data_IF_890405160552
#
_entry.id   IF_890405160552
#
_cell.length_a   1.000
_cell.length_b   1.000
_cell.length_c   1.000
_cell.angle_alpha   90.00
_cell.angle_beta   90.00
_cell.angle_gamma   90.00
#
_symmetry.space_group_name_H-M   'P 1'
#
loop_
_entity.id
_entity.type
_entity.pdbx_description
1 polymer ?
#
# COMPACT_ATOMS: atom_id res chain seq x y z
N UNK A 1 -5.22 3.89 18.63
CA UNK A 1 -5.29 5.19 18.18
C UNK A 1 -3.88 5.63 18.55
N UNK A 2 -3.24 6.14 17.67
CA UNK A 2 -1.90 6.76 18.17
C UNK A 2 -1.99 8.33 19.24
N UNK A 3 -1.25 8.40 19.73
CA UNK A 3 -0.71 9.39 20.91
C UNK A 3 -0.36 10.51 20.23
N UNK A 4 -1.27 11.75 21.08
CA UNK A 4 -0.75 13.33 20.17
C UNK A 4 1.24 13.13 19.45
N UNK A 5 1.13 13.55 18.32
CA UNK A 5 2.68 13.52 17.73
C UNK A 5 2.89 12.08 17.34
N UNK A 6 2.59 11.00 17.26
CA UNK A 6 2.64 9.77 16.82
C UNK A 6 2.53 9.81 15.51
N UNK A 7 3.57 8.73 15.06
CA UNK A 7 4.13 8.45 13.48
C UNK A 7 3.82 7.01 13.19
N UNK A 8 3.38 6.93 11.98
CA UNK A 8 3.11 5.42 11.87
C UNK A 8 4.59 5.44 10.37
N UNK A 9 5.08 4.24 10.83
CA UNK A 9 5.90 3.81 9.42
C UNK A 9 5.38 2.61 8.89
N UNK A 10 4.75 2.89 7.58
CA UNK A 10 4.09 2.47 6.68
C UNK A 10 4.82 1.60 5.63
N UNK A 11 5.30 0.26 5.48
CA UNK A 11 5.81 -0.28 4.68
C UNK A 11 5.08 -1.18 3.60
N UNK A 12 4.65 -1.33 2.70
CA UNK A 12 3.83 -1.39 1.52
C UNK A 12 5.03 -2.78 0.08
N UNK A 13 4.58 -3.05 -0.48
CA UNK A 13 5.28 -4.01 -1.45
C UNK A 13 5.71 -2.60 -2.53
N UNK A 14 6.67 -2.51 -3.37
CA UNK A 14 6.79 -1.72 -4.25
C UNK A 14 5.90 -2.20 -5.07
N UNK A 15 5.57 -0.92 -5.81
CA UNK A 15 4.53 -0.95 -7.12
C UNK A 15 4.71 0.59 -7.41
N UNK A 16 4.71 1.17 -8.96
CA UNK A 16 4.09 2.57 -9.27
C UNK A 16 2.69 1.96 -9.19
N UNK A 17 2.08 3.46 -9.57
CA UNK A 17 0.55 3.77 -9.59
C UNK A 17 -0.12 3.67 -10.94
N UNK A 18 0.61 3.14 -11.79
CA UNK A 18 -0.15 2.08 -13.18
C UNK A 18 0.29 0.76 -13.60
N UNK A 19 0.16 -0.09 -13.86
CA UNK A 19 0.15 -1.37 -14.61
C UNK A 19 0.99 -1.88 -15.06
N UNK A 20 1.49 -0.66 -16.06
CA UNK A 20 2.04 -0.70 -17.16
C UNK A 20 3.54 -0.53 -16.63
N UNK A 21 4.14 0.57 -16.12
CA UNK A 21 5.16 0.85 -15.01
C UNK A 21 5.89 -0.36 -14.74
N UNK A 22 4.86 -1.88 -13.74
CA UNK A 22 5.19 -2.60 -13.23
C UNK A 22 5.61 -3.92 -14.09
N UNK A 23 5.50 -3.39 -15.10
CA UNK A 23 5.75 -5.13 -15.90
C UNK A 23 7.01 -5.88 -15.83
N UNK A 24 7.29 -6.90 -14.48
CA UNK A 24 8.20 -7.44 -13.90
C UNK A 24 8.26 -8.55 -13.49
N UNK A 25 8.95 -9.58 -13.85
CA UNK A 25 8.57 -10.82 -12.99
C UNK A 25 8.61 -10.81 -11.51
N UNK A 26 9.03 -9.79 -10.92
CA UNK A 26 8.64 -9.42 -9.32
C UNK A 26 6.97 -9.18 -9.18
N UNK A 27 6.70 -7.84 -9.69
CA UNK A 27 5.56 -7.55 -9.72
C UNK A 27 4.73 -8.50 -10.40
N UNK A 28 4.43 -9.93 -11.40
CA UNK A 28 3.12 -10.38 -11.62
C UNK A 28 3.44 -11.28 -10.86
N UNK A 29 4.55 -11.72 -10.10
CA UNK A 29 4.45 -12.77 -8.74
C UNK A 29 3.60 -12.16 -8.01
N UNK A 30 3.75 -11.09 -7.56
CA UNK A 30 3.31 -10.46 -6.47
C UNK A 30 1.59 -9.92 -6.97
N UNK A 31 1.35 -9.62 -7.84
CA UNK A 31 0.03 -9.32 -8.36
C UNK A 31 -0.83 -10.76 -8.08
N UNK A 32 -0.35 -11.39 -8.92
CA UNK A 32 -0.70 -13.52 -9.00
C UNK A 32 -0.99 -13.75 -7.14
N UNK A 33 -0.36 -13.77 -6.24
CA UNK A 33 -0.29 -13.66 -5.05
C UNK A 33 -1.10 -13.18 -4.31
N UNK A 34 -0.99 -12.05 -4.42
CA UNK A 34 -1.86 -11.11 -3.88
C UNK A 34 -3.66 -11.33 -4.23
N UNK A 35 -3.64 -11.64 -5.46
CA UNK A 35 -5.28 -11.69 -6.00
C UNK A 35 -5.43 -13.34 -5.63
N UNK A 36 -4.78 -14.34 -5.12
CA UNK A 36 -5.21 -15.46 -4.61
C UNK A 36 -5.01 -15.47 -2.97
N UNK A 37 -4.46 -14.69 -2.86
CA UNK A 37 -4.25 -14.55 -0.68
C UNK A 37 -5.24 -13.21 -0.15
N UNK A 38 -4.32 -11.99 -0.42
CA UNK A 38 -4.52 -10.87 0.59
C UNK A 38 -6.22 -10.39 -0.46
N UNK A 39 -6.66 -10.36 -1.65
CA UNK A 39 -7.53 -9.94 -2.30
C UNK A 39 -8.93 -10.96 -1.92
N UNK A 40 -8.39 -12.12 -1.89
CA UNK A 40 -9.82 -13.12 -1.67
C UNK A 40 -10.04 -12.70 -0.05
N UNK A 41 -8.79 -12.81 0.67
CA UNK A 41 -9.30 -12.97 2.09
C UNK A 41 -9.89 -12.02 2.57
N UNK A 42 -9.60 -10.80 1.91
CA UNK A 42 -10.17 -8.95 1.85
C UNK A 42 -11.84 -9.45 1.68
N UNK A 43 -12.34 -10.44 0.73
CA UNK A 43 -13.46 -9.94 -0.27
C UNK A 43 -13.67 -10.97 0.83
N UNK A 44 -13.42 -12.12 1.46
CA UNK A 44 -14.47 -13.15 2.06
C UNK A 44 -14.66 -12.58 3.55
N UNK A 45 -13.95 -11.28 4.04
CA UNK A 45 -14.34 -10.93 5.15
C UNK A 45 -15.10 -9.86 5.07
N UNK A 46 -15.79 -9.46 4.23
CA UNK A 46 -16.71 -8.66 3.15
C UNK A 46 -15.83 -6.97 3.23
N UNK A 47 -14.63 -7.07 3.28
CA UNK A 47 -14.34 -5.68 2.98
C UNK A 47 -13.96 -4.99 1.60
N UNK A 48 -14.63 -3.89 1.47
CA UNK A 48 -15.09 -2.95 0.78
C UNK A 48 -14.03 -2.17 -0.38
N UNK A 49 -12.82 -2.04 0.42
CA UNK A 49 -12.15 -1.79 -0.41
C UNK A 49 -10.36 -3.09 -0.71
N UNK A 50 -10.67 -3.56 -1.38
CA UNK A 50 -9.50 -4.42 -2.12
C UNK A 50 -8.82 -3.92 -2.93
N UNK A 51 -7.32 -3.81 -1.78
CA UNK A 51 -6.27 -2.71 -2.64
C UNK A 51 -5.07 -3.40 -3.34
N UNK A 52 -5.03 -4.85 -2.94
CA UNK A 52 -4.11 -5.38 -3.74
C UNK A 52 -3.13 -4.94 -2.86
N UNK A 53 -1.52 -6.37 -3.42
CA UNK A 53 -0.19 -5.65 -2.60
C UNK A 53 0.45 -4.40 -3.63
N UNK A 54 -0.40 -4.55 -5.02
CA UNK A 54 0.80 -3.65 -5.76
C UNK A 54 -0.45 -2.42 -6.01
N UNK A 55 -0.90 -1.17 -4.84
CA UNK A 55 -2.13 -0.58 -4.44
C UNK A 55 -1.40 0.35 -5.31
N UNK A 56 0.29 0.89 -5.05
CA UNK A 56 1.19 2.03 -5.68
C UNK A 56 0.65 2.85 -4.33
N UNK A 57 1.67 4.34 -4.42
CA UNK A 57 1.69 5.02 -3.50
C UNK A 57 0.80 6.28 -3.51
N UNK A 58 0.42 6.48 -5.02
CA UNK A 58 -1.30 7.11 -4.68
C UNK A 58 -2.49 6.78 -4.26
N UNK A 59 -2.55 5.54 -4.38
CA UNK A 59 -3.79 4.80 -3.99
C UNK A 59 -3.47 4.64 -2.07
N UNK A 60 -2.31 4.28 -1.72
CA UNK A 60 -1.89 4.33 -0.16
C UNK A 60 -2.41 5.53 0.04
N UNK A 61 -2.23 6.77 -0.45
CA UNK A 61 -2.41 8.21 0.00
C UNK A 61 -3.82 8.74 0.64
N UNK A 62 -4.28 8.20 -0.82
CA UNK A 62 -5.38 8.59 -0.22
C UNK A 62 -6.13 7.64 0.60
N UNK A 63 -5.78 6.41 1.07
CA UNK A 63 -6.61 5.89 2.04
C UNK A 63 -5.87 6.84 3.34
N UNK A 64 -4.70 6.68 2.97
CA UNK A 64 -4.01 7.76 4.71
C UNK A 64 -4.96 8.98 4.47
N UNK A 65 -5.40 9.94 3.77
CA UNK A 65 -5.85 11.37 3.41
C UNK A 65 -7.41 10.69 4.38
N UNK A 66 -8.26 9.64 3.79
CA UNK A 66 -9.89 9.36 4.48
C UNK A 66 -9.67 8.86 5.58
N UNK A 67 -8.54 8.35 6.37
CA UNK A 67 -8.07 8.41 7.64
C UNK A 67 -8.22 9.51 8.66
N UNK A 68 -7.77 10.86 8.20
CA UNK A 68 -7.64 11.77 8.37
C UNK A 68 -6.19 12.18 8.55
N UNK A 69 -4.76 11.46 7.92
CA UNK A 69 -3.45 11.42 8.35
C UNK A 69 -3.40 12.86 7.26
N UNK A 70 -2.75 13.77 7.55
CA UNK A 70 -2.44 15.13 6.67
C UNK A 70 -1.07 15.01 6.26
N UNK A 71 -0.09 13.93 6.44
CA UNK A 71 1.08 14.04 6.52
C UNK A 71 1.44 12.80 5.77
N UNK A 72 1.88 12.32 4.60
CA UNK A 72 2.48 11.33 4.23
C UNK A 72 3.56 11.41 3.06
N UNK A 73 4.51 10.92 3.41
CA UNK A 73 5.91 10.82 2.91
C UNK A 73 6.71 9.50 2.61
N UNK A 74 7.22 9.38 1.68
CA UNK A 74 7.69 8.28 1.23
C UNK A 74 9.47 8.31 2.01
N UNK A 75 9.41 8.21 3.03
CA UNK A 75 11.02 7.93 3.65
C UNK A 75 11.91 6.79 3.30
N UNK A 76 11.69 6.11 2.32
CA UNK A 76 12.69 5.25 1.80
C UNK A 76 12.03 4.09 0.73
N UNK A 77 12.77 3.80 -0.37
CA UNK A 77 12.61 2.39 -0.95
C UNK A 77 13.65 1.78 -1.10
N UNK A 78 13.07 -0.16 -1.42
CA UNK A 78 14.40 -0.59 -1.56
C UNK A 78 13.44 -1.20 -3.12
N UNK A 79 13.92 -2.18 -3.62
CA UNK A 79 13.36 -3.21 -5.03
C UNK A 79 12.57 -3.61 -4.92
N UNK A 80 11.53 -3.91 -3.08
CA UNK A 80 10.30 -5.01 -3.04
C UNK A 80 9.93 -3.90 -2.20
N UNK A 81 10.10 -2.78 -1.64
CA UNK A 81 9.22 -2.22 -0.71
C UNK A 81 9.67 -0.92 -1.02
N UNK A 82 8.05 0.15 -0.92
CA UNK A 82 8.07 1.45 -0.10
C UNK A 82 8.00 1.54 1.47
N UNK A 83 8.77 2.69 1.61
CA UNK A 83 8.17 2.82 3.07
C UNK A 83 8.02 4.07 3.26
N UNK A 84 6.85 4.49 4.01
CA UNK A 84 6.22 5.80 4.01
C UNK A 84 6.23 6.10 5.68
N UNK A 85 6.54 7.25 5.96
CA UNK A 85 6.16 7.96 6.95
C UNK A 85 4.37 9.02 6.75
N UNK A 86 3.77 8.52 8.07
CA UNK A 86 2.39 9.14 7.99
C UNK A 86 2.05 9.47 9.05
N UNK A 87 1.91 10.86 9.27
CA UNK A 87 1.47 11.55 10.71
C UNK A 87 0.08 12.47 10.70
N UNK A 88 -0.80 12.70 11.61
CA UNK A 88 -1.90 13.60 11.81
C UNK A 88 -1.34 15.13 11.19
#
# INVERSE_FOLDING_TARGET
>A
MLAPGGTVLLVESFAHDHVKDNLSPVAQLYYSASIMICCAHAISEGGNLVLEAQAGQARLAEVCRKADFTHFRRAAETPFNLIFEVRR
#
